data_IF_001338609810
#
_entry.id   IF_001338609810
#
_cell.length_a   1.000
_cell.length_b   1.000
_cell.length_c   1.000
_cell.angle_alpha   90.00
_cell.angle_beta   90.00
_cell.angle_gamma   90.00
#
_symmetry.space_group_name_H-M   'P 1'
#
loop_
_entity.id
_entity.type
_entity.pdbx_description
1 polymer ?
#
# COMPACT_ATOMS: atom_id res chain seq x y z
N UNK A 1 10.36 -6.02 0.13
CA UNK A 1 9.75 -6.18 1.96
C UNK A 1 8.46 -5.85 1.86
N UNK A 2 7.91 -7.05 2.66
CA UNK A 2 6.43 -6.84 2.84
C UNK A 2 5.59 -5.31 3.12
N UNK A 3 6.18 -4.69 4.04
CA UNK A 3 5.53 -3.82 4.42
C UNK A 3 5.97 -2.55 3.57
N UNK A 4 7.31 -2.87 2.47
CA UNK A 4 7.19 -1.40 2.17
C UNK A 4 5.99 -1.49 0.57
N UNK A 5 6.05 -3.07 0.07
CA UNK A 5 5.05 -3.33 -0.87
C UNK A 5 3.62 -3.15 -0.61
N UNK A 6 3.13 -3.36 0.59
CA UNK A 6 1.90 -3.08 0.92
C UNK A 6 1.69 -1.40 0.79
N UNK A 7 2.76 -0.86 1.87
CA UNK A 7 2.48 0.47 1.63
C UNK A 7 2.53 1.14 -0.34
N UNK A 8 3.26 0.42 -0.73
CA UNK A 8 3.68 0.90 -2.47
C UNK A 8 2.13 0.90 -2.84
N UNK A 9 1.30 -0.94 -2.79
CA UNK A 9 -0.30 -0.71 -3.10
C UNK A 9 -1.06 0.50 -2.43
N UNK A 10 -1.17 0.90 -1.30
CA UNK A 10 -1.68 1.70 -0.64
C UNK A 10 -1.87 2.75 -1.51
N UNK A 11 -0.36 3.30 -1.50
CA UNK A 11 -0.25 4.52 -2.57
C UNK A 11 -0.89 4.24 -3.75
N UNK A 12 -0.85 2.74 -4.88
CA UNK A 12 -1.23 3.06 -5.73
C UNK A 12 -2.69 3.42 -5.90
N UNK A 13 -3.49 2.78 -5.05
CA UNK A 13 -4.69 2.64 -4.59
C UNK A 13 -5.09 3.81 -4.23
N UNK A 14 -4.49 5.02 -3.46
CA UNK A 14 -5.20 6.16 -3.53
C UNK A 14 -4.64 7.24 -4.64
N UNK A 15 -3.65 7.02 -5.55
CA UNK A 15 -3.79 7.70 -6.92
C UNK A 15 -4.76 7.39 -7.52
N UNK A 16 -4.51 6.01 -7.47
CA UNK A 16 -6.06 5.30 -8.75
C UNK A 16 -7.12 6.25 -8.27
N UNK A 17 -7.71 6.38 -6.87
CA UNK A 17 -8.80 6.80 -6.54
C UNK A 17 -8.95 8.13 -6.81
N UNK A 18 -7.74 8.77 -6.89
CA UNK A 18 -7.90 10.39 -7.05
C UNK A 18 -7.65 10.53 -8.96
N UNK A 19 -7.18 9.89 -9.42
CA UNK A 19 -6.86 10.02 -11.03
C UNK A 19 -8.49 9.97 -11.35
N UNK A 20 -9.42 8.50 -10.61
CA UNK A 20 -10.29 8.57 -11.49
C UNK A 20 -11.59 8.88 -11.13
N UNK A 21 -11.54 9.30 -9.38
CA UNK A 21 -12.21 10.01 -9.16
C UNK A 21 -13.30 8.99 -8.56
N UNK A 22 -13.10 7.65 -8.45
CA UNK A 22 -13.87 6.50 -8.23
C UNK A 22 -13.41 5.40 -7.54
N UNK A 23 -13.57 4.32 -6.44
CA UNK A 23 -12.52 3.50 -6.27
C UNK A 23 -12.49 2.20 -7.23
N UNK A 24 -11.56 2.42 -8.04
CA UNK A 24 -10.98 1.01 -9.02
C UNK A 24 -10.10 0.48 -7.88
N UNK A 25 -10.41 -0.88 -7.65
CA UNK A 25 -9.32 -1.46 -7.29
C UNK A 25 -8.68 -2.29 -8.10
N UNK A 26 -6.68 -2.55 -8.19
CA UNK A 26 -6.18 -3.62 -8.68
C UNK A 26 -6.53 -4.50 -9.11
N UNK A 27 -6.41 -4.94 -10.37
CA UNK A 27 -6.84 -5.92 -10.87
C UNK A 27 -5.36 -6.41 -11.72
N UNK A 28 -5.17 -7.19 -11.58
CA UNK A 28 -5.12 -8.28 -10.64
C UNK A 28 -5.11 -7.80 -9.28
N UNK A 29 -5.88 -8.22 -7.92
CA UNK A 29 -5.15 -7.71 -7.00
C UNK A 29 -4.04 -7.91 -6.60
N UNK A 30 -2.90 -7.34 -5.87
CA UNK A 30 -1.80 -7.70 -5.01
C UNK A 30 -1.42 -9.00 -4.26
N UNK A 31 -2.81 -10.23 -4.47
CA UNK A 31 -2.65 -10.91 -3.40
C UNK A 31 -1.16 -11.97 -2.75
N UNK A 32 -0.24 -11.77 -3.47
CA UNK A 32 0.77 -12.11 -3.03
C UNK A 32 2.00 -11.52 -1.79
N UNK A 33 1.42 -9.85 -2.09
CA UNK A 33 1.95 -9.26 -0.87
C UNK A 33 1.36 -9.41 0.68
N UNK A 34 0.06 -9.31 0.14
CA UNK A 34 -0.86 -10.24 1.52
C UNK A 34 -0.64 -11.36 2.15
N UNK A 35 -0.64 -12.27 1.19
CA UNK A 35 -0.26 -13.90 1.41
C UNK A 35 0.96 -14.00 1.92
N UNK A 36 2.00 -13.14 1.87
CA UNK A 36 3.73 -13.37 1.86
C UNK A 36 3.67 -12.95 3.85
N UNK A 37 2.26 -11.51 4.36
CA UNK A 37 2.46 -11.87 6.00
C UNK A 37 1.36 -12.77 6.61
N UNK A 38 0.20 -13.54 5.63
CA UNK A 38 -0.82 -13.98 6.48
C UNK A 38 -0.56 -15.63 6.51
N UNK A 39 0.37 -16.35 5.13
CA UNK A 39 0.11 -16.92 4.86
C UNK A 39 1.90 -17.67 5.32
N UNK A 40 2.78 -16.95 4.88
CA UNK A 40 4.28 -17.26 5.06
C UNK A 40 4.84 -16.59 6.12
N UNK A 41 4.30 -15.56 6.49
CA UNK A 41 5.02 -15.02 7.60
C UNK A 41 6.06 -14.35 7.25
N UNK A 42 6.67 -14.13 6.14
CA UNK A 42 7.57 -13.15 5.98
C UNK A 42 7.48 -11.72 5.81
N UNK A 43 6.80 -10.60 6.52
CA UNK A 43 7.06 -9.80 6.71
C UNK A 43 5.20 -9.03 6.87
N UNK A 44 4.93 -7.75 7.68
CA UNK A 44 3.99 -7.26 8.14
C UNK A 44 3.35 -6.82 7.02
N UNK A 45 2.27 -6.84 6.46
CA UNK A 45 1.16 -6.11 5.78
C UNK A 45 0.38 -5.16 6.29
N UNK A 46 0.28 -5.36 7.39
CA UNK A 46 -0.89 -4.47 8.32
C UNK A 46 -0.43 -3.01 8.19
N UNK A 47 -1.34 -2.21 8.29
CA UNK A 47 -0.84 -0.76 8.50
C UNK A 47 -0.68 -0.17 9.34
N UNK A 48 -1.51 -0.29 10.36
CA UNK A 48 -1.37 0.05 11.59
C UNK A 48 0.02 -0.31 12.48
N UNK A 49 0.48 -1.80 12.18
CA UNK A 49 2.14 -1.92 12.58
C UNK A 49 3.20 -1.36 11.45
N UNK A 50 3.23 -0.83 10.57
CA UNK A 50 4.16 0.16 9.93
C UNK A 50 3.95 1.39 10.34
N UNK A 51 5.60 1.66 10.76
CA UNK A 51 5.73 3.00 11.30
C UNK A 51 6.25 3.89 9.59
N UNK A 52 5.62 4.53 9.15
CA UNK A 52 5.79 5.43 8.17
C UNK A 52 5.93 7.02 8.22
N UNK A 53 7.80 6.81 7.93
CA UNK A 53 8.48 8.48 8.35
C UNK A 53 8.22 9.33 7.09
N UNK A 54 7.77 10.17 6.57
CA UNK A 54 7.63 10.81 5.79
C UNK A 54 8.41 11.77 5.92
N UNK A 55 9.63 12.21 4.78
CA UNK A 55 10.22 12.78 4.38
C UNK A 55 10.15 13.87 3.62
N UNK A 56 10.64 15.05 3.58
CA UNK A 56 10.49 16.35 2.13
C UNK A 56 8.95 17.08 1.96
N UNK A 57 8.71 16.71 0.74
CA UNK A 57 7.40 17.73 0.14
C UNK A 57 6.26 17.20 0.63
N UNK A 58 4.76 17.95 0.82
CA UNK A 58 3.88 17.07 1.06
C UNK A 58 2.93 17.31 0.40
N UNK A 59 3.23 18.45 -1.08
CA UNK A 59 2.35 18.56 -2.10
C UNK A 59 2.38 17.04 -2.68
N UNK A 60 0.78 16.67 -2.76
CA UNK A 60 0.68 15.54 -3.78
C UNK A 60 0.59 14.43 -3.31
N UNK A 61 0.67 14.45 -1.44
CA UNK A 61 0.77 13.13 -1.00
C UNK A 61 -0.03 12.18 -0.57
N UNK A 62 -0.41 11.29 -0.51
CA UNK A 62 -1.16 10.10 -0.75
C UNK A 62 -1.69 8.95 0.28
N UNK A 63 -0.57 9.88 1.79
CA UNK A 63 -0.73 8.75 2.55
C UNK A 63 -0.10 9.91 4.06
#
# INVERSE_FOLDING_TARGET
>A
PVAVDATGVRILQAKRREYYNEERPLRPPAKHVYLADTRHNLGVSDSDKIELIKLGWNEGILI
#
